data_IF_264222324885
#
_entry.id   IF_264222324885
#
_cell.length_a   1.000
_cell.length_b   1.000
_cell.length_c   1.000
_cell.angle_alpha   90.00
_cell.angle_beta   90.00
_cell.angle_gamma   90.00
#
_symmetry.space_group_name_H-M   'P 1'
#
loop_
_entity.id
_entity.type
_entity.pdbx_description
1 polymer ?
#
# COMPACT_ATOMS: atom_id res chain seq x y z
N UNK A 1 -15.30 9.48 -19.64
CA UNK A 1 -16.49 10.48 -19.69
C UNK A 1 -17.59 9.10 -20.72
N UNK A 2 -17.13 9.59 -22.00
CA UNK A 2 -17.61 8.37 -22.85
C UNK A 2 -18.09 7.34 -22.43
N UNK A 3 -17.11 6.76 -22.08
CA UNK A 3 -16.93 5.25 -21.72
C UNK A 3 -17.78 4.93 -20.53
N UNK A 4 -17.97 5.49 -19.73
CA UNK A 4 -19.03 5.37 -18.60
C UNK A 4 -20.25 5.48 -19.15
N UNK A 5 -20.81 6.25 -19.98
CA UNK A 5 -21.92 6.22 -20.58
C UNK A 5 -22.34 4.79 -21.83
N UNK A 6 -21.17 4.17 -22.32
CA UNK A 6 -21.39 3.37 -23.17
C UNK A 6 -20.42 1.98 -23.04
N UNK A 7 -20.12 2.03 -21.51
CA UNK A 7 -19.58 0.54 -20.49
C UNK A 7 -20.90 -0.56 -20.68
N UNK A 8 -19.79 -1.61 -21.64
CA UNK A 8 -20.91 -2.67 -21.57
C UNK A 8 -22.06 -3.08 -20.92
N UNK A 9 -23.31 -3.56 -20.88
CA UNK A 9 -24.07 -3.70 -19.81
C UNK A 9 -24.02 -5.74 -19.72
N UNK A 10 -22.91 -5.87 -21.02
CA UNK A 10 -23.28 -7.89 -21.22
C UNK A 10 -21.88 -7.92 -20.59
N UNK A 11 -21.90 -9.18 -20.43
CA UNK A 11 -21.52 -10.21 -19.78
C UNK A 11 -21.08 -11.24 -20.60
N UNK A 12 -19.97 -11.21 -21.47
CA UNK A 12 -19.89 -12.04 -22.83
C UNK A 12 -19.25 -13.15 -22.82
N UNK A 13 -18.40 -13.60 -21.45
CA UNK A 13 -17.68 -14.90 -21.19
C UNK A 13 -18.05 -15.26 -19.55
N UNK A 14 -18.02 -16.65 -19.28
CA UNK A 14 -18.02 -17.53 -18.59
C UNK A 14 -17.89 -16.20 -17.06
N UNK A 15 -16.50 -15.91 -17.42
CA UNK A 15 -15.45 -15.41 -16.45
C UNK A 15 -16.20 -13.86 -15.99
N UNK A 16 -16.94 -12.77 -16.64
CA UNK A 16 -17.40 -12.42 -16.97
C UNK A 16 -18.63 -11.84 -15.86
N UNK A 17 -19.70 -13.25 -16.24
CA UNK A 17 -20.69 -13.72 -15.76
C UNK A 17 -20.27 -14.08 -14.12
N UNK A 18 -19.53 -14.35 -13.70
CA UNK A 18 -18.74 -15.04 -13.06
C UNK A 18 -18.33 -13.73 -11.65
N UNK A 19 -17.70 -12.79 -12.52
CA UNK A 19 -17.55 -11.44 -11.75
C UNK A 19 -18.50 -11.06 -11.36
N UNK A 20 -19.77 -10.68 -12.41
CA UNK A 20 -20.91 -9.95 -12.52
C UNK A 20 -21.82 -10.75 -10.81
N UNK A 21 -22.12 -12.26 -10.87
CA UNK A 21 -22.46 -12.45 -9.78
C UNK A 21 -21.89 -12.44 -8.37
N UNK A 22 -20.49 -11.91 -8.90
CA UNK A 22 -19.83 -12.10 -7.58
C UNK A 22 -20.33 -10.76 -6.68
N UNK A 23 -20.40 -9.75 -7.34
CA UNK A 23 -21.18 -8.46 -6.73
C UNK A 23 -22.38 -8.72 -5.65
N UNK A 24 -23.19 -9.67 -5.95
CA UNK A 24 -24.00 -9.91 -5.40
C UNK A 24 -24.00 -11.32 -4.32
N UNK A 25 -23.39 -11.72 -4.33
CA UNK A 25 -22.88 -12.96 -3.62
C UNK A 25 -21.07 -13.71 -3.90
N UNK A 26 -20.49 -12.86 -2.99
CA UNK A 26 -19.27 -13.39 -2.87
C UNK A 26 -19.02 -14.63 -2.71
N UNK A 27 -18.79 -15.81 -3.35
CA UNK A 27 -18.55 -16.90 -3.18
C UNK A 27 -17.92 -17.83 -4.08
N UNK A 28 -16.46 -17.79 -3.33
CA UNK A 28 -15.51 -19.00 -4.05
C UNK A 28 -15.94 -20.61 -3.86
N UNK A 29 -16.78 -21.29 -3.33
CA UNK A 29 -17.34 -22.41 -3.35
C UNK A 29 -18.16 -22.47 -4.74
N UNK A 30 -18.50 -21.71 -5.29
CA UNK A 30 -19.79 -21.42 -6.49
C UNK A 30 -19.25 -20.88 -7.67
N UNK A 31 -17.26 -20.53 -7.67
CA UNK A 31 -16.41 -19.72 -8.33
C UNK A 31 -16.95 -18.58 -8.79
N UNK A 32 -17.58 -17.82 -8.04
CA UNK A 32 -18.05 -16.58 -8.01
C UNK A 32 -17.66 -15.62 -6.98
N UNK A 33 -15.85 -14.84 -7.93
CA UNK A 33 -15.72 -15.40 -8.77
C UNK A 33 -14.66 -16.50 -8.83
N UNK A 34 -14.15 -16.65 -10.19
CA UNK A 34 -13.52 -17.79 -9.97
C UNK A 34 -12.08 -17.16 -9.63
N UNK A 35 -11.37 -18.31 -8.84
CA UNK A 35 -9.82 -18.10 -8.10
C UNK A 35 -9.36 -17.10 -8.84
N UNK A 36 -8.03 -16.59 -8.16
CA UNK A 36 -8.12 -16.80 -7.23
C UNK A 36 -9.31 -15.45 -6.16
N UNK A 37 -10.55 -15.27 -6.46
CA UNK A 37 -11.36 -14.70 -6.65
C UNK A 37 -10.99 -13.31 -6.02
N UNK A 38 -10.02 -12.92 -6.38
CA UNK A 38 -9.89 -10.94 -7.02
C UNK A 38 -10.83 -10.12 -5.91
N UNK A 39 -10.43 -10.11 -5.26
CA UNK A 39 -11.38 -8.93 -3.56
C UNK A 39 -11.43 -7.88 -3.81
N UNK A 40 -10.72 -7.24 -3.96
CA UNK A 40 -10.39 -6.08 -4.40
C UNK A 40 -11.02 -5.19 -5.73
N UNK A 41 -11.05 -6.19 -7.12
CA UNK A 41 -11.63 -6.15 -8.31
C UNK A 41 -13.28 -5.71 -7.94
N UNK A 42 -13.58 -7.19 -6.85
CA UNK A 42 -14.62 -7.06 -6.88
C UNK A 42 -15.68 -5.95 -5.41
N UNK A 43 -14.71 -5.54 -5.05
CA UNK A 43 -14.95 -4.64 -4.07
C UNK A 43 -15.15 -3.46 -4.38
N UNK A 44 -13.90 -3.17 -5.43
CA UNK A 44 -14.34 -2.08 -6.23
C UNK A 44 -15.71 -2.01 -7.05
N UNK A 45 -16.34 -3.32 -7.85
CA UNK A 45 -17.29 -3.22 -8.24
C UNK A 45 -18.67 -3.29 -7.31
N UNK A 46 -18.65 -3.76 -6.08
CA UNK A 46 -19.56 -3.70 -5.32
C UNK A 46 -20.19 -2.08 -4.98
N UNK A 47 -18.84 -1.47 -4.41
CA UNK A 47 -19.44 0.19 -4.62
C UNK A 47 -19.99 0.66 -5.92
N UNK A 48 -19.18 0.63 -7.00
CA UNK A 48 -20.15 0.82 -7.86
C UNK A 48 -21.48 0.82 -8.43
N UNK A 49 -21.56 -0.59 -7.92
CA UNK A 49 -22.94 -1.33 -8.10
C UNK A 49 -23.88 -0.86 -7.22
N UNK A 50 -23.55 0.06 -5.74
CA UNK A 50 -23.96 0.61 -4.77
C UNK A 50 -24.70 1.21 -5.99
N UNK A 51 -24.78 2.19 -6.94
CA UNK A 51 -25.67 3.34 -7.48
C UNK A 51 -25.71 2.84 -9.06
N UNK A 52 -25.15 1.87 -9.26
CA UNK A 52 -25.28 1.30 -10.70
C UNK A 52 -25.98 -0.53 -11.00
N UNK A 53 -27.24 -0.51 -10.83
CA UNK A 53 -28.13 -1.40 -10.64
C UNK A 53 -27.52 -2.68 -11.74
N UNK A 54 -27.03 -2.80 -12.91
CA UNK A 54 -26.27 -3.31 -14.12
C UNK A 54 -25.21 -4.26 -12.94
N UNK A 55 -24.68 -5.25 -12.85
CA UNK A 55 -23.30 -5.70 -12.20
C UNK A 55 -22.38 -5.50 -12.87
N UNK A 56 -22.53 -6.04 -14.46
CA UNK A 56 -21.13 -5.96 -15.59
C UNK A 56 -21.06 -4.40 -15.86
N UNK A 57 -22.07 -3.54 -16.30
CA UNK A 57 -21.78 -2.12 -16.45
C UNK A 57 -20.75 -1.72 -14.84
N UNK A 58 -21.54 -1.79 -13.69
CA UNK A 58 -20.77 -1.33 -12.66
C UNK A 58 -19.42 -1.57 -12.45
N UNK A 59 -19.18 -3.22 -13.08
CA UNK A 59 -17.03 -3.45 -13.18
C UNK A 59 -16.92 -2.92 -14.00
N UNK A 60 -17.46 -2.62 -15.46
CA UNK A 60 -17.20 -1.76 -16.42
C UNK A 60 -16.74 0.09 -16.26
N UNK A 61 -17.61 0.66 -15.45
CA UNK A 61 -17.21 1.66 -15.14
C UNK A 61 -16.19 1.62 -13.86
N UNK A 62 -15.88 0.31 -12.76
CA UNK A 62 -14.78 0.84 -12.21
C UNK A 62 -13.49 0.40 -12.69
N UNK A 63 -13.57 -0.64 -13.80
CA UNK A 63 -12.16 -0.50 -14.86
C UNK A 63 -11.83 1.26 -15.42
N UNK A 64 -13.08 1.09 -16.29
CA UNK A 64 -12.57 2.77 -16.84
C UNK A 64 -12.09 4.28 -16.13
N UNK A 65 -13.09 3.95 -14.42
CA UNK A 65 -12.40 4.95 -13.31
C UNK A 65 -11.32 4.90 -12.86
N UNK A 66 -10.27 3.68 -12.64
CA UNK A 66 -8.94 2.86 -12.23
C UNK A 66 -7.98 3.05 -13.19
N UNK A 67 -8.63 3.01 -14.62
CA UNK A 67 -7.39 3.20 -16.14
C UNK A 67 -7.11 4.59 -15.69
N UNK A 68 -8.84 5.40 -16.05
CA UNK A 68 -8.57 6.76 -15.70
C UNK A 68 -7.63 7.69 -14.88
N UNK A 69 -7.82 7.37 -13.58
CA UNK A 69 -6.99 7.64 -12.39
C UNK A 69 -5.08 7.42 -12.75
N UNK A 70 -4.87 6.53 -13.97
CA UNK A 70 -3.81 6.24 -14.02
C UNK A 70 -3.25 7.20 -15.13
N UNK A 71 -3.68 7.90 -15.47
CA UNK A 71 -3.63 9.43 -16.05
C UNK A 71 -2.57 10.14 -15.10
N UNK A 72 -2.79 10.33 -13.92
CA UNK A 72 -1.99 11.09 -12.99
C UNK A 72 -0.94 10.46 -12.89
N UNK A 73 -0.16 9.36 -12.37
CA UNK A 73 0.98 8.69 -12.14
C UNK A 73 1.70 8.64 -13.74
N UNK A 74 1.10 8.81 -14.59
CA UNK A 74 1.77 8.34 -15.59
C UNK A 74 1.92 9.54 -16.24
N UNK A 75 1.42 11.01 -16.16
CA UNK A 75 2.21 12.23 -15.92
C UNK A 75 3.29 12.49 -15.00
N UNK A 76 2.97 11.89 -14.02
CA UNK A 76 4.18 12.50 -13.18
C UNK A 76 5.58 11.89 -13.27
N UNK A 77 5.11 10.50 -13.78
CA UNK A 77 6.41 9.79 -14.49
C UNK A 77 7.55 10.61 -15.86
N UNK A 78 6.39 10.67 -16.59
CA UNK A 78 6.99 11.80 -17.76
C UNK A 78 7.39 13.08 -17.73
N UNK A 79 6.62 13.40 -16.48
CA UNK A 79 7.17 15.34 -16.40
C UNK A 79 8.25 15.29 -16.07
N UNK A 80 9.28 14.13 -15.85
CA UNK A 80 10.64 14.07 -15.08
C UNK A 80 11.70 14.22 -16.81
N UNK A 81 10.88 14.07 -18.08
CA UNK A 81 11.31 14.19 -19.01
C UNK A 81 11.03 14.38 -20.21
N UNK A 82 9.87 14.85 -19.97
CA UNK A 82 8.90 16.08 -21.22
C UNK A 82 8.35 17.42 -20.07
N UNK A 83 7.85 18.04 -21.16
CA UNK A 83 7.02 19.39 -20.47
C UNK A 83 5.58 18.97 -20.05
N UNK A 84 4.75 19.74 -18.98
CA UNK A 84 3.25 18.60 -18.88
C UNK A 84 2.35 18.92 -20.10
N UNK A 85 2.72 19.44 -21.02
CA UNK A 85 1.69 19.20 -22.23
C UNK A 85 2.19 18.00 -23.12
N UNK A 86 3.23 17.78 -23.17
CA UNK A 86 3.77 16.45 -23.72
C UNK A 86 2.81 15.37 -22.80
N UNK A 87 3.63 15.75 -21.54
CA UNK A 87 3.18 14.43 -20.82
C UNK A 87 1.82 14.07 -20.28
N UNK A 88 1.19 14.80 -20.78
CA UNK A 88 -0.36 14.64 -20.98
C UNK A 88 -0.62 14.11 -22.27
N UNK A 89 -0.50 14.93 -23.28
CA UNK A 89 -0.62 13.82 -25.04
C UNK A 89 -0.27 12.37 -24.90
N UNK A 90 1.36 12.66 -24.50
CA UNK A 90 1.73 10.76 -24.80
C UNK A 90 0.64 9.86 -23.44
N UNK A 91 0.42 10.69 -22.34
CA UNK A 91 -0.76 9.76 -21.11
C UNK A 91 -2.13 9.35 -21.70
N UNK A 92 -2.57 10.62 -22.63
CA UNK A 92 -4.05 10.51 -23.19
C UNK A 92 -3.37 9.44 -24.50
N UNK A 93 -2.58 9.25 -24.98
CA UNK A 93 -2.27 8.73 -26.60
C UNK A 93 -2.21 7.19 -25.79
N UNK A 94 -1.26 6.69 -25.22
CA UNK A 94 -1.25 5.70 -24.62
C UNK A 94 -2.62 4.93 -24.00
N UNK A 95 -3.51 5.61 -23.28
CA UNK A 95 -4.78 5.42 -22.93
C UNK A 95 -5.79 5.28 -23.95
N UNK A 96 -5.56 6.08 -25.08
CA UNK A 96 -6.66 5.93 -26.76
C UNK A 96 -5.86 4.69 -27.21
N UNK A 97 -4.87 3.62 -27.02
CA UNK A 97 -4.75 3.18 -27.57
C UNK A 97 -5.91 2.32 -27.94
N UNK A 98 -6.00 1.31 -29.13
CA UNK A 98 -7.98 0.69 -28.72
C UNK A 98 -7.48 -0.84 -27.54
N UNK A 99 -6.50 -1.21 -27.78
CA UNK A 99 -6.36 -2.42 -26.89
C UNK A 99 -7.02 -1.84 -25.34
N UNK A 100 -6.30 -1.01 -25.13
CA UNK A 100 -6.57 -0.93 -23.67
C UNK A 100 -7.61 0.10 -23.11
N UNK A 101 -8.30 0.36 -24.32
CA UNK A 101 -10.09 1.12 -24.39
C UNK A 101 -10.59 -0.42 -24.57
N UNK A 102 -10.57 -1.40 -25.20
CA UNK A 102 -11.24 -2.62 -25.23
C UNK A 102 -11.54 -3.54 -23.72
N UNK A 103 -10.13 -3.44 -23.46
CA UNK A 103 -9.87 -4.55 -21.98
C UNK A 103 -10.25 -3.16 -20.69
N UNK A 104 -10.67 -2.38 -20.90
CA UNK A 104 -11.66 -1.18 -20.12
C UNK A 104 -13.14 -0.90 -19.64
N UNK A 105 -13.10 -1.71 -21.18
CA UNK A 105 -14.82 -1.42 -21.39
C UNK A 105 -15.27 -2.94 -21.05
N UNK A 106 -14.80 -3.87 -20.48
CA UNK A 106 -15.17 -5.23 -20.34
C UNK A 106 -14.75 -5.73 -18.86
N UNK A 107 -16.27 -6.00 -18.34
CA UNK A 107 -16.22 -6.34 -16.72
C UNK A 107 -15.65 -7.50 -16.24
N UNK A 108 -14.02 -7.16 -16.90
CA UNK A 108 -12.67 -8.02 -16.36
C UNK A 108 -12.00 -7.36 -15.54
N UNK A 109 -11.36 -8.16 -14.83
CA UNK A 109 -9.87 -7.10 -13.66
C UNK A 109 -9.27 -6.80 -14.44
N UNK A 110 -8.84 -7.08 -15.80
CA UNK A 110 -7.85 -6.35 -16.65
C UNK A 110 -7.47 -4.50 -16.69
N UNK A 111 -8.93 -4.13 -16.97
CA UNK A 111 -8.44 -3.13 -17.05
C UNK A 111 -8.03 -2.19 -15.61
N UNK A 112 -8.63 -2.62 -14.33
CA UNK A 112 -8.42 -1.98 -13.00
C UNK A 112 -7.02 -2.59 -12.65
N UNK A 113 -6.47 -3.51 -12.81
CA UNK A 113 -5.31 -4.08 -12.57
C UNK A 113 -4.24 -3.08 -13.63
N UNK A 114 -4.77 -2.81 -15.14
CA UNK A 114 -3.87 -1.68 -15.61
C UNK A 114 -3.76 -0.12 -14.99
N UNK A 115 -4.76 0.23 -14.55
CA UNK A 115 -4.83 1.15 -13.89
C UNK A 115 -4.01 1.23 -12.50
N UNK A 116 -3.83 0.03 -11.65
CA UNK A 116 -3.32 0.32 -10.56
C UNK A 116 -2.06 -0.04 -10.45
N UNK A 117 -1.75 -0.79 -11.87
CA UNK A 117 0.00 -0.52 -11.98
C UNK A 117 0.71 0.51 -12.33
N UNK A 118 0.44 1.11 -13.15
CA UNK A 118 0.97 2.18 -13.20
C UNK A 118 0.83 3.40 -11.77
N UNK A 119 0.16 3.13 -10.74
CA UNK A 119 0.13 3.64 -9.51
C UNK A 119 0.93 2.86 -8.83
N UNK A 120 1.26 1.81 -8.96
CA UNK A 120 2.49 1.30 -8.36
C UNK A 120 3.96 1.63 -9.29
N UNK A 121 4.11 1.71 -10.12
CA UNK A 121 5.19 2.23 -10.45
C UNK A 121 5.43 3.31 -10.34
N UNK A 122 4.59 4.15 -10.18
CA UNK A 122 4.94 5.71 -9.91
C UNK A 122 5.25 5.58 -7.97
N UNK A 123 4.81 4.86 -7.98
CA UNK A 123 5.67 4.91 -6.18
C UNK A 123 6.62 4.32 -5.80
N UNK A 124 6.84 2.94 -6.84
CA UNK A 124 7.96 2.57 -6.35
C UNK A 124 9.49 3.72 -6.81
N UNK A 125 9.27 4.39 -7.77
CA UNK A 125 9.87 5.64 -8.16
C UNK A 125 9.60 6.78 -7.28
N UNK A 126 8.59 7.03 -6.24
CA UNK A 126 8.65 7.69 -5.46
C UNK A 126 9.57 7.48 -3.63
N UNK A 127 8.76 6.30 -4.09
CA UNK A 127 10.15 5.57 -2.69
C UNK A 127 11.44 5.36 -2.84
N UNK A 128 11.70 5.24 -4.53
CA UNK A 128 13.43 5.62 -4.66
C UNK A 128 14.26 7.23 -4.05
N UNK A 129 12.80 8.38 -4.82
CA UNK A 129 13.90 9.17 -4.13
C UNK A 129 13.41 10.11 -3.06
N UNK A 130 12.59 9.13 -1.95
CA UNK A 130 12.87 9.54 -0.27
C UNK A 130 13.44 8.31 0.65
N UNK A 131 14.19 8.58 1.22
CA UNK A 131 14.69 7.94 2.08
C UNK A 131 13.86 7.39 3.33
N UNK A 132 12.71 7.65 3.67
CA UNK A 132 11.48 7.98 4.16
C UNK A 132 10.80 6.61 4.67
N UNK A 133 11.17 6.27 5.60
CA UNK A 133 9.93 4.87 5.83
C UNK A 133 8.87 4.45 5.81
N UNK A 134 8.10 5.86 5.45
CA UNK A 134 6.67 5.46 5.13
C UNK A 134 6.38 5.33 3.44
N UNK A 135 7.50 6.20 3.06
CA UNK A 135 7.45 5.43 1.38
C UNK A 135 7.85 4.75 1.05
N UNK A 136 8.54 3.96 1.56
CA UNK A 136 8.49 2.65 1.12
C UNK A 136 7.58 1.45 1.36
N UNK A 137 6.66 2.00 2.18
CA UNK A 137 5.60 1.22 2.69
C UNK A 137 4.06 1.51 1.72
N UNK A 138 4.29 2.91 0.45
CA UNK A 138 3.24 2.96 -0.05
C UNK A 138 3.35 1.79 -1.14
N UNK A 139 4.77 1.59 -1.98
CA UNK A 139 4.14 0.69 -2.90
C UNK A 139 4.00 -0.94 -2.38
N UNK A 140 4.25 -1.27 -1.53
CA UNK A 140 4.16 -2.85 -0.90
C UNK A 140 2.74 -2.62 -0.76
N UNK A 141 1.97 -1.38 -0.57
CA UNK A 141 0.10 -1.72 0.04
C UNK A 141 -0.45 -1.27 -1.32
N UNK A 142 -0.07 -0.71 -2.78
CA UNK A 142 -0.23 -0.76 -3.63
C UNK A 142 -0.03 -2.14 -4.58
N UNK A 143 1.12 -2.55 -4.30
CA UNK A 143 1.18 -3.95 -4.50
C UNK A 143 1.06 -4.98 -3.98
N UNK A 144 0.25 -4.63 -2.85
CA UNK A 144 -0.82 -5.58 -2.17
C UNK A 144 -2.45 -6.04 -3.20
N UNK A 145 -2.63 -4.49 -2.94
CA UNK A 145 -3.86 -4.16 -3.82
C UNK A 145 -3.95 -4.80 -5.41
N UNK A 146 -3.06 -4.52 -5.72
CA UNK A 146 -2.34 -5.65 -7.68
C UNK A 146 -3.09 -6.37 -7.35
N UNK A 147 -2.16 -6.94 -6.46
CA UNK A 147 -2.50 -9.22 -6.20
C UNK A 147 -3.49 -9.20 -6.21
N UNK A 148 -4.16 -8.34 -5.26
CA UNK A 148 -5.57 -8.86 -4.72
C UNK A 148 -6.72 -8.38 -6.09
N UNK A 149 -6.40 -7.35 -6.90
CA UNK A 149 -6.89 -6.58 -8.12
C UNK A 149 -6.71 -8.09 -9.30
N UNK A 150 -5.55 -8.18 -9.40
CA UNK A 150 -5.02 -9.73 -10.51
C UNK A 150 -3.43 -10.00 -10.07
N UNK A 151 -3.76 -11.96 -9.78
CA UNK A 151 -2.38 -12.04 -9.45
C UNK A 151 -1.46 -12.46 -10.17
N UNK A 152 -2.03 -12.61 -12.01
CA UNK A 152 -0.54 -12.60 -12.66
C UNK A 152 0.45 -11.51 -12.84
N UNK A 153 -0.01 -10.35 -12.18
CA UNK A 153 0.67 -9.17 -12.31
C UNK A 153 1.88 -9.87 -11.31
N UNK A 154 2.21 -10.76 -10.05
CA UNK A 154 3.06 -11.24 -9.22
C UNK A 154 4.29 -10.64 -9.99
N UNK A 155 4.83 -11.11 -11.00
CA UNK A 155 6.10 -10.38 -11.33
C UNK A 155 6.90 -9.49 -11.46
N UNK A 156 5.88 -8.14 -11.36
CA UNK A 156 6.04 -6.78 -10.90
C UNK A 156 6.76 -6.91 -9.18
N UNK A 157 6.57 -7.68 -8.77
CA UNK A 157 7.38 -7.77 -7.23
C UNK A 157 8.48 -7.72 -7.32
N UNK A 158 9.38 -8.08 -8.51
CA UNK A 158 10.34 -8.08 -8.48
C UNK A 158 11.54 -6.44 -8.28
N UNK A 159 9.92 -5.55 -8.66
CA UNK A 159 10.30 -4.30 -8.63
C UNK A 159 10.74 -3.76 -7.27
N UNK A 160 10.08 -4.25 -6.44
CA UNK A 160 10.33 -4.20 -4.55
C UNK A 160 11.76 -4.63 -4.44
N UNK A 161 11.99 -6.10 -4.66
CA UNK A 161 13.18 -6.47 -4.17
C UNK A 161 14.46 -5.51 -5.31
N UNK A 162 14.64 -4.93 -6.04
CA UNK A 162 15.26 -4.28 -6.58
C UNK A 162 15.06 -3.34 -5.90
N UNK A 163 14.28 -2.36 -5.77
CA UNK A 163 13.99 -1.31 -4.50
C UNK A 163 14.81 -1.28 -2.78
N UNK A 164 14.62 -2.36 -2.94
CA UNK A 164 15.22 -3.40 -1.63
C UNK A 164 16.66 -3.41 -1.45
N UNK A 165 17.13 -4.16 -2.84
CA UNK A 165 18.88 -4.58 -3.02
C UNK A 165 18.95 -2.69 -3.28
N UNK A 166 18.88 -1.52 -3.30
CA UNK A 166 19.02 -0.21 -3.46
C UNK A 166 19.04 0.04 -2.14
N UNK A 167 18.22 -0.06 -1.47
CA UNK A 167 18.44 0.47 -0.44
C UNK A 167 18.92 -0.31 0.97
N UNK A 168 19.24 -1.47 0.55
CA UNK A 168 20.41 -2.51 1.47
C UNK A 168 21.67 -1.64 0.99
N UNK A 169 21.67 -1.71 -0.05
CA UNK A 169 23.66 -1.19 -0.64
C UNK A 169 23.93 0.48 -0.01
N UNK A 170 22.73 1.35 -0.44
CA UNK A 170 22.91 2.49 0.45
C UNK A 170 23.19 2.48 1.81
N UNK A 171 22.11 1.92 2.68
CA UNK A 171 22.32 1.44 4.24
C UNK A 171 23.24 0.62 4.94
N UNK A 172 23.20 -0.45 4.45
CA UNK A 172 24.07 -2.03 5.13
C UNK A 172 23.50 -2.30 5.81
N UNK A 173 21.87 -1.97 6.13
CA UNK A 173 21.41 -2.18 7.80
C UNK A 173 20.48 -3.12 6.64
N UNK A 174 20.25 -4.57 7.20
CA UNK A 174 19.08 -5.80 7.17
C UNK A 174 18.10 -5.64 8.01
N UNK A 175 18.41 -4.95 9.70
CA UNK A 175 17.60 -4.31 10.26
C UNK A 175 16.12 -3.45 9.82
N UNK A 176 16.71 -2.25 8.68
CA UNK A 176 15.34 -1.60 8.34
C UNK A 176 14.33 -2.46 7.53
N UNK A 177 15.05 -3.01 6.75
CA UNK A 177 13.90 -3.97 6.43
C UNK A 177 13.29 -4.75 6.73
N UNK A 178 13.86 -5.25 7.75
CA UNK A 178 13.23 -6.41 8.87
C UNK A 178 11.88 -5.39 9.62
N UNK A 179 12.57 -4.07 10.03
CA UNK A 179 11.88 -2.92 10.84
C UNK A 179 10.65 -2.47 9.72
N UNK A 180 10.75 -2.80 8.34
CA UNK A 180 9.81 -1.87 7.29
C UNK A 180 8.60 -3.65 7.73
N UNK A 181 8.66 -4.61 7.46
CA UNK A 181 8.16 -5.58 7.65
C UNK A 181 6.87 -5.50 9.12
N UNK A 182 8.08 -5.73 10.30
CA UNK A 182 7.13 -6.03 11.35
C UNK A 182 6.37 -4.72 11.92
N UNK A 183 6.55 -3.33 10.72
CA UNK A 183 5.84 -2.02 11.71
C UNK A 183 5.15 -1.74 10.65
N UNK A 184 4.82 -2.60 9.39
CA UNK A 184 4.04 -2.94 8.82
C UNK A 184 2.99 -3.92 9.21
N UNK A 185 3.19 -4.92 9.79
CA UNK A 185 2.59 -6.11 10.72
C UNK A 185 1.72 -5.11 11.76
N UNK A 186 2.93 -4.38 12.54
CA UNK A 186 2.09 -3.39 13.83
C UNK A 186 1.25 -2.22 13.33
N UNK A 187 1.66 -1.93 12.25
CA UNK A 187 0.27 -0.98 12.39
C UNK A 187 -0.86 -1.33 11.37
N UNK A 188 -0.90 -2.19 11.24
CA UNK A 188 -2.43 -2.91 11.07
C UNK A 188 -3.02 -3.28 12.19
N UNK A 189 -2.02 -3.72 13.56
CA UNK A 189 -2.85 -3.70 14.55
C UNK A 189 -3.37 -2.83 15.58
N UNK A 190 -2.27 -2.01 15.66
CA UNK A 190 -2.16 -0.62 16.84
C UNK A 190 -2.76 0.13 15.41
N UNK A 191 -3.47 0.92 15.20
CA UNK A 191 -4.27 2.18 15.02
C UNK A 191 -3.90 3.27 15.60
N UNK A 192 -2.87 3.44 16.11
CA UNK A 192 -3.15 4.77 17.59
C UNK A 192 -2.30 6.00 16.57
N UNK A 193 -2.97 7.09 17.16
CA UNK A 193 -2.41 8.61 16.91
C UNK A 193 -1.07 8.98 16.99
N UNK A 194 -0.72 9.83 16.48
CA UNK A 194 0.75 10.40 16.33
C UNK A 194 1.04 11.47 17.87
N UNK A 195 0.06 11.82 18.71
CA UNK A 195 0.57 12.25 19.61
C UNK A 195 0.44 11.83 20.81
N UNK A 196 -0.09 10.66 20.90
CA UNK A 196 0.23 9.85 22.43
C UNK A 196 1.51 9.48 22.26
N UNK A 197 2.68 9.21 21.74
CA UNK A 197 3.53 8.48 21.34
C UNK A 197 4.94 9.40 22.17
N UNK A 198 4.56 10.26 22.07
CA UNK A 198 6.24 11.59 22.19
C UNK A 198 6.16 11.99 23.81
N UNK A 199 4.53 11.16 24.77
CA UNK A 199 4.33 11.77 25.92
C UNK A 199 4.73 10.67 26.70
N UNK A 200 4.39 9.23 26.08
CA UNK A 200 4.55 7.99 26.90
C UNK A 200 6.50 7.88 26.45
N UNK A 201 6.97 8.22 25.34
CA UNK A 201 8.80 7.34 25.63
C UNK A 201 9.18 8.84 26.59
N UNK A 202 8.94 10.20 26.58
CA UNK A 202 8.98 11.06 27.92
C UNK A 202 9.03 10.64 29.03
N UNK A 203 7.90 9.86 29.53
CA UNK A 203 7.72 9.35 30.69
C UNK A 203 8.23 8.70 31.49
N UNK A 204 8.21 7.31 30.20
CA UNK A 204 9.34 5.93 30.46
C UNK A 204 10.61 6.42 30.75
N UNK A 205 11.32 7.16 29.97
CA UNK A 205 12.72 7.85 29.92
C UNK A 205 12.90 8.67 31.51
N UNK A 206 11.86 9.31 31.58
CA UNK A 206 11.96 10.29 33.48
C UNK A 206 12.08 9.35 34.45
N UNK A 207 11.15 8.62 34.43
CA UNK A 207 11.13 7.47 35.82
C UNK A 207 12.33 6.51 35.44
N UNK A 208 12.49 5.94 34.95
CA UNK A 208 13.71 5.52 34.59
C UNK A 208 15.26 6.16 35.62
N UNK A 209 15.05 7.40 34.44
CA UNK A 209 16.35 7.94 35.25
C UNK A 209 16.24 8.66 36.41
N UNK A 210 14.67 8.70 37.42
CA UNK A 210 14.72 8.72 38.69
C UNK A 210 14.67 7.65 39.52
N UNK A 211 15.15 6.63 38.65
CA UNK A 211 15.18 5.06 39.41
C UNK A 211 16.56 4.72 39.70
N UNK A 212 17.11 5.31 38.58
CA UNK A 212 18.78 5.35 38.04
C UNK A 212 19.23 6.13 39.21
N UNK A 213 19.04 7.35 39.49
CA UNK A 213 19.49 8.00 40.46
C UNK A 213 18.85 8.08 42.11
N UNK A 214 18.03 7.25 42.34
CA UNK A 214 17.77 7.06 43.79
C UNK A 214 18.28 5.72 44.01
N UNK A 215 19.08 4.94 42.90
CA UNK A 215 19.62 3.60 43.33
C UNK A 215 21.24 3.81 43.48
N UNK A 216 21.50 4.91 42.90
CA UNK A 216 22.90 5.45 43.10
C UNK A 216 23.36 6.15 44.41
N UNK A 217 22.11 7.14 44.94
CA UNK A 217 21.98 7.68 46.02
C UNK A 217 22.00 6.55 47.30
N UNK A 218 21.23 6.10 47.18
CA UNK A 218 21.35 4.40 47.99
C UNK A 218 22.60 3.92 48.49
N UNK A 219 22.96 3.57 47.34
CA UNK A 219 24.64 2.78 47.34
C UNK A 219 25.85 3.88 47.83
N UNK A 220 25.66 5.64 47.85
CA UNK A 220 26.66 6.08 48.52
C UNK A 220 26.68 6.21 49.97
N UNK A 221 25.04 5.82 50.12
CA UNK A 221 25.14 6.33 51.70
C UNK A 221 25.29 4.59 52.56
N UNK A 222 24.88 3.57 51.86
CA UNK A 222 25.87 2.33 52.50
C UNK A 222 27.09 2.48 52.89
N UNK A 223 27.90 2.96 51.71
CA UNK A 223 29.19 2.95 52.12
C UNK A 223 29.65 4.16 52.95
N UNK A 224 29.39 4.92 53.29
CA UNK A 224 29.31 6.00 54.35
C UNK A 224 29.46 4.88 56.00
N UNK A 225 27.69 4.72 56.12
CA UNK A 225 27.43 3.64 57.26
C UNK A 225 28.84 2.53 57.28
N UNK A 226 29.23 2.23 56.65
CA UNK A 226 30.31 1.14 56.03
C UNK A 226 31.70 1.03 56.69
N UNK A 227 31.98 2.67 56.57
CA UNK A 227 33.89 3.31 57.10
C UNK A 227 33.19 3.72 58.01
N UNK A 228 32.02 4.65 58.91
CA UNK A 228 31.95 4.96 60.08
C UNK A 228 32.03 3.94 61.24
N UNK A 229 31.73 2.43 61.08
CA UNK A 229 32.05 1.58 61.84
C UNK A 229 33.24 0.91 62.01
N UNK A 230 34.19 1.67 61.42
CA UNK A 230 35.38 0.99 61.95
C UNK A 230 37.08 1.44 61.98
N UNK A 231 35.73 3.11 62.63
CA UNK A 231 36.54 3.98 63.67
C UNK A 231 36.24 4.21 64.90
N UNK A 232 35.53 3.62 65.92
CA UNK A 232 34.92 3.54 66.90
C UNK A 232 35.00 2.53 68.01
N UNK A 233 36.37 2.68 68.17
CA UNK A 233 36.66 1.36 69.51
C UNK A 233 37.82 0.95 70.03
N UNK A 234 38.21 2.53 71.02
CA UNK A 234 39.18 2.32 71.51
C UNK A 234 38.58 3.51 72.71
#
# INVERSE_FOLDING_TARGET
>A
MLEIYYASPYAATWDQVDFALALDRYDLLAMQPHFPGYPYFVLGGMLIHAFVDNPAKALSIFNVIALFSATIPMVFLLKKHHSTVMSLFISALLQSASYIMVIAGQPMSDGAALGALWWYFWSIELARKHDAWWMQLLPLALFSLLMGIRLSYAPFAVAILFLWHEDWKKHRSVLRICCFLTRLLFSNLFGLPRSRRRKEVSNLFSNWLSHLRAAISRSGEERQQATGSRYGSE
#
